data_IF_277661224095
#
_entry.id   IF_277661224095
#
_cell.length_a   1.000
_cell.length_b   1.000
_cell.length_c   1.000
_cell.angle_alpha   90.00
_cell.angle_beta   90.00
_cell.angle_gamma   90.00
#
_symmetry.space_group_name_H-M   'P 1'
#
loop_
_entity.id
_entity.type
_entity.pdbx_description
1 polymer ?
#
# COMPACT_ATOMS: atom_id res chain seq x y z
N UNK A 1 -3.52 24.67 -34.44
CA UNK A 1 -3.85 23.42 -33.36
C UNK A 1 -4.79 23.66 -32.41
N UNK A 2 -5.46 22.66 -31.68
CA UNK A 2 -6.46 23.47 -30.51
C UNK A 2 -5.59 23.74 -29.43
N UNK A 3 -5.63 25.33 -29.53
CA UNK A 3 -4.86 25.45 -27.69
C UNK A 3 -5.04 24.66 -26.51
N UNK A 4 -3.78 23.91 -26.61
CA UNK A 4 -3.73 22.72 -25.25
C UNK A 4 -4.74 22.21 -24.24
N UNK A 5 -5.27 21.04 -25.23
CA UNK A 5 -6.14 20.19 -24.20
C UNK A 5 -5.10 19.83 -22.92
N UNK A 6 -4.77 20.28 -22.17
CA UNK A 6 -4.58 20.29 -20.90
C UNK A 6 -5.69 19.93 -19.78
N UNK A 7 -5.94 18.84 -19.03
CA UNK A 7 -6.93 18.97 -17.73
C UNK A 7 -6.77 20.12 -16.88
N UNK A 8 -5.74 20.72 -16.97
CA UNK A 8 -5.26 22.50 -16.31
C UNK A 8 -6.44 23.49 -17.11
N UNK A 9 -5.83 23.56 -17.99
CA UNK A 9 -6.50 24.32 -19.11
C UNK A 9 -7.61 24.25 -19.10
N UNK A 10 -8.06 23.18 -19.05
CA UNK A 10 -9.65 22.71 -19.42
C UNK A 10 -10.31 23.45 -18.54
N UNK A 11 -10.09 22.80 -16.96
CA UNK A 11 -9.98 23.45 -15.79
C UNK A 11 -10.41 25.42 -15.62
N UNK A 12 -9.21 25.37 -15.92
CA UNK A 12 -9.02 26.81 -15.63
C UNK A 12 -10.22 27.56 -17.02
N UNK A 13 -10.34 27.36 -18.21
CA UNK A 13 -11.48 27.56 -19.04
C UNK A 13 -12.50 27.46 -18.60
N UNK A 14 -12.92 26.59 -18.31
CA UNK A 14 -14.23 26.00 -17.57
C UNK A 14 -15.05 27.19 -15.79
N UNK A 15 -13.55 27.25 -15.17
CA UNK A 15 -14.03 28.17 -14.16
C UNK A 15 -14.22 29.55 -14.34
N UNK A 16 -13.36 29.88 -15.15
CA UNK A 16 -13.31 31.72 -15.74
C UNK A 16 -14.33 31.77 -16.49
N UNK A 17 -15.06 30.67 -17.41
CA UNK A 17 -16.41 30.86 -17.91
C UNK A 17 -17.31 30.87 -16.99
N UNK A 18 -17.35 30.04 -15.99
CA UNK A 18 -18.83 29.94 -14.59
C UNK A 18 -18.79 31.36 -14.41
N UNK A 19 -17.14 31.82 -13.94
CA UNK A 19 -17.13 33.29 -12.83
C UNK A 19 -18.31 34.11 -13.57
N UNK A 20 -17.95 34.53 -15.29
CA UNK A 20 -18.39 35.13 -15.86
C UNK A 20 -19.67 35.63 -15.56
N UNK A 21 -21.08 34.29 -15.11
CA UNK A 21 -22.48 34.25 -14.93
C UNK A 21 -22.63 34.22 -13.63
N UNK A 22 -21.36 33.96 -12.60
CA UNK A 22 -21.72 33.63 -11.20
C UNK A 22 -19.95 34.20 -10.87
N UNK A 23 -20.67 35.65 -10.54
CA UNK A 23 -19.44 36.52 -9.69
C UNK A 23 -18.78 35.96 -8.54
N UNK A 24 -17.90 35.87 -8.20
CA UNK A 24 -17.08 35.34 -6.92
C UNK A 24 -16.89 33.60 -6.70
N UNK A 25 -16.96 32.92 -8.09
CA UNK A 25 -17.00 31.51 -7.93
C UNK A 25 -15.51 31.15 -7.67
N UNK A 26 -14.44 32.09 -8.59
CA UNK A 26 -13.33 31.23 -7.85
C UNK A 26 -12.82 31.31 -6.41
N UNK A 27 -13.55 32.42 -5.96
CA UNK A 27 -13.02 32.93 -4.81
C UNK A 27 -13.80 31.77 -3.72
N UNK A 28 -15.08 31.97 -4.06
CA UNK A 28 -15.72 30.60 -3.61
C UNK A 28 -15.10 29.47 -3.11
N UNK A 29 -15.15 29.05 -4.72
CA UNK A 29 -14.37 27.74 -4.55
C UNK A 29 -12.85 27.99 -3.90
N UNK A 30 -11.73 28.81 -3.97
CA UNK A 30 -10.67 28.40 -3.10
C UNK A 30 -11.36 28.55 -1.83
N UNK A 31 -12.13 28.88 -1.27
CA UNK A 31 -12.60 29.48 0.19
C UNK A 31 -12.96 28.12 0.99
N UNK A 32 -13.71 27.39 -0.10
CA UNK A 32 -14.54 26.25 -0.03
C UNK A 32 -13.38 25.49 0.41
N UNK A 33 -12.41 25.16 -0.78
CA UNK A 33 -10.93 24.16 -0.14
C UNK A 33 -10.79 24.27 0.19
N UNK A 34 -10.25 25.73 0.73
CA UNK A 34 -9.34 25.74 2.07
C UNK A 34 -10.25 24.98 3.50
N UNK A 35 -11.42 24.88 3.62
CA UNK A 35 -12.32 24.44 4.88
C UNK A 35 -12.04 23.23 4.30
N UNK A 36 -12.06 22.43 3.25
CA UNK A 36 -12.05 20.77 3.02
C UNK A 36 -10.15 20.40 3.29
N UNK A 37 -9.38 21.08 3.33
CA UNK A 37 -8.01 21.11 3.32
C UNK A 37 -7.41 20.58 5.31
N UNK A 38 -8.32 21.42 6.14
CA UNK A 38 -8.02 21.09 7.48
C UNK A 38 -8.04 19.73 7.40
N UNK A 39 -8.48 18.70 7.37
CA UNK A 39 -8.31 17.57 7.27
C UNK A 39 -7.32 16.77 7.12
N UNK A 40 -6.10 17.37 6.08
CA UNK A 40 -4.94 17.08 5.89
C UNK A 40 -3.65 17.53 6.61
N UNK A 41 -4.00 18.88 7.24
CA UNK A 41 -2.73 19.63 8.49
C UNK A 41 -2.64 18.56 9.71
N UNK A 42 -3.91 18.34 10.00
CA UNK A 42 -4.24 17.09 11.41
C UNK A 42 -3.74 16.07 11.20
N UNK A 43 -3.59 15.30 10.07
CA UNK A 43 -2.76 13.94 9.90
C UNK A 43 -1.61 14.15 10.04
N UNK A 44 -1.02 16.05 9.56
CA UNK A 44 0.37 15.84 9.40
C UNK A 44 1.47 16.16 10.52
N UNK A 45 0.39 16.62 10.97
CA UNK A 45 0.85 17.40 12.87
C UNK A 45 1.26 16.14 14.32
N UNK A 46 0.72 14.50 13.70
CA UNK A 46 0.64 13.52 14.43
C UNK A 46 2.32 13.36 13.74
N UNK A 47 3.20 13.44 14.60
CA UNK A 47 4.36 13.27 14.71
C UNK A 47 4.59 11.41 13.77
N UNK A 48 3.52 11.01 13.36
CA UNK A 48 3.59 9.36 13.32
C UNK A 48 5.04 9.59 11.93
N UNK A 49 6.52 8.55 12.41
CA UNK A 49 7.07 8.12 11.46
C UNK A 49 5.96 7.52 10.25
N UNK A 50 6.22 8.28 9.06
CA UNK A 50 5.08 7.93 7.90
C UNK A 50 5.95 6.98 7.28
N UNK A 51 5.76 5.84 7.34
CA UNK A 51 6.53 4.19 6.90
C UNK A 51 6.12 4.65 4.96
N UNK A 52 7.46 4.59 4.74
CA UNK A 52 7.84 4.34 3.56
C UNK A 52 7.90 3.26 2.75
N UNK A 53 7.90 3.58 1.21
CA UNK A 53 7.59 1.87 0.01
C UNK A 53 9.20 1.84 0.04
N UNK A 54 9.13 0.49 0.27
CA UNK A 54 10.55 -0.08 0.03
C UNK A 54 11.52 -0.09 -1.13
N UNK A 55 10.00 0.25 -2.29
CA UNK A 55 10.41 0.30 -3.86
C UNK A 55 10.80 1.95 -4.13
N UNK A 56 9.78 2.75 -3.77
CA UNK A 56 9.70 4.41 -4.44
C UNK A 56 9.49 5.13 -3.37
N UNK A 57 10.19 4.68 -2.47
CA UNK A 57 10.57 6.12 -0.94
C UNK A 57 9.33 6.59 -0.48
N UNK A 58 8.17 6.54 -2.08
CA UNK A 58 6.80 7.32 -1.31
C UNK A 58 5.74 7.05 0.05
N UNK A 59 5.13 7.85 0.65
CA UNK A 59 4.31 7.65 1.70
C UNK A 59 3.72 6.33 1.51
N UNK A 60 3.71 5.54 2.52
CA UNK A 60 2.77 3.99 2.39
C UNK A 60 1.08 4.60 2.70
N UNK A 61 0.81 4.36 1.37
CA UNK A 61 -1.09 4.92 1.04
C UNK A 61 -1.83 3.20 2.09
N UNK A 62 -1.24 2.12 2.45
CA UNK A 62 -1.78 1.09 2.39
C UNK A 62 -2.42 0.96 3.84
N UNK A 63 -1.86 1.78 4.64
CA UNK A 63 -2.36 1.91 6.60
C UNK A 63 -3.18 3.15 7.12
N UNK A 64 -3.86 3.01 5.48
CA UNK A 64 -5.30 4.36 6.06
C UNK A 64 -6.71 3.39 6.43
N UNK A 65 -6.69 4.07 7.30
CA UNK A 65 -8.12 3.64 8.16
C UNK A 65 -9.66 3.14 7.03
N UNK A 66 -10.26 2.52 7.66
CA UNK A 66 -11.44 1.77 7.06
C UNK A 66 -12.03 2.78 5.74
N UNK A 67 -12.97 3.58 5.32
CA UNK A 67 -12.75 4.93 5.03
C UNK A 67 -11.82 5.49 4.06
N UNK A 68 -11.02 4.68 3.19
CA UNK A 68 -10.08 4.78 2.08
C UNK A 68 -10.13 4.50 0.93
N UNK A 69 -9.67 5.27 0.03
CA UNK A 69 -9.40 4.70 -1.39
C UNK A 69 -9.13 4.05 -1.67
N UNK A 70 -8.05 3.46 -0.90
CA UNK A 70 -7.18 1.78 -0.69
C UNK A 70 -8.12 1.06 -0.68
N UNK A 71 -9.28 0.73 0.69
CA UNK A 71 -10.45 -0.05 0.78
C UNK A 71 -11.16 -0.26 0.05
N UNK A 72 -11.63 0.92 -0.77
CA UNK A 72 -12.38 1.08 -1.59
C UNK A 72 -12.40 0.36 -2.78
N UNK A 73 -10.76 0.58 -3.19
CA UNK A 73 -10.16 -0.05 -4.56
C UNK A 73 -10.20 -1.44 -4.60
N UNK A 74 -9.97 -1.77 -3.24
CA UNK A 74 -9.90 -3.45 -2.51
C UNK A 74 -10.93 -4.18 -2.69
N UNK A 75 -12.07 -3.62 -2.36
CA UNK A 75 -13.67 -4.28 -2.24
C UNK A 75 -14.07 -4.07 -3.92
N UNK A 76 -13.97 -3.07 -4.71
CA UNK A 76 -14.18 -3.14 -5.93
C UNK A 76 -13.49 -4.26 -6.76
N UNK A 77 -12.26 -4.42 -6.26
CA UNK A 77 -11.76 -5.58 -6.96
C UNK A 77 -11.93 -7.33 -6.65
N UNK A 78 -11.97 -7.35 -5.36
CA UNK A 78 -13.16 -8.44 -4.99
C UNK A 78 -14.56 -8.96 -5.52
N UNK A 79 -14.73 -8.11 -5.96
CA UNK A 79 -16.51 -7.73 -6.20
C UNK A 79 -15.48 -8.47 -8.05
N UNK A 80 -14.84 -7.60 -8.36
CA UNK A 80 -15.29 -7.83 -9.62
C UNK A 80 -14.06 -9.44 -10.47
N UNK A 81 -13.55 -9.48 -9.00
CA UNK A 81 -13.02 -11.01 -9.44
C UNK A 81 -14.06 -12.32 -8.73
N UNK A 82 -14.83 -11.80 -7.87
CA UNK A 82 -15.90 -13.21 -7.54
C UNK A 82 -16.82 -13.43 -8.31
N UNK A 83 -17.04 -12.57 -9.47
CA UNK A 83 -17.59 -12.59 -10.84
C UNK A 83 -16.48 -13.09 -11.65
N UNK A 84 -15.53 -12.84 -12.14
CA UNK A 84 -14.96 -13.79 -13.12
C UNK A 84 -14.56 -15.35 -12.13
N UNK A 85 -14.45 -15.47 -11.23
CA UNK A 85 -14.65 -17.22 -10.68
C UNK A 85 -15.58 -17.67 -10.59
N UNK A 86 -16.75 -17.06 -10.23
CA UNK A 86 -17.88 -18.04 -10.86
C UNK A 86 -17.94 -18.31 -12.22
N UNK A 87 -16.99 -17.83 -13.64
CA UNK A 87 -17.43 -18.26 -14.57
C UNK A 87 -16.23 -19.38 -15.09
N UNK A 88 -15.21 -19.33 -14.01
CA UNK A 88 -13.96 -20.55 -14.41
C UNK A 88 -14.14 -21.53 -13.61
N UNK A 89 -15.26 -21.79 -12.33
CA UNK A 89 -15.05 -22.64 -11.59
C UNK A 89 -16.51 -23.71 -12.59
N UNK A 90 -16.52 -23.49 -13.60
CA UNK A 90 -17.35 -24.33 -14.31
C UNK A 90 -16.71 -25.50 -15.43
N UNK A 91 -14.95 -25.16 -14.98
CA UNK A 91 -14.12 -25.84 -16.26
C UNK A 91 -12.74 -26.38 -15.95
N UNK A 92 -12.53 -26.54 -14.35
CA UNK A 92 -11.79 -27.26 -13.75
C UNK A 92 -11.59 -28.29 -12.70
N UNK A 93 -12.01 -29.69 -13.32
CA UNK A 93 -12.04 -30.62 -12.76
C UNK A 93 -11.15 -31.66 -13.58
N UNK A 94 -9.86 -31.14 -13.24
CA UNK A 94 -8.51 -32.34 -13.94
C UNK A 94 -7.25 -32.20 -12.93
N UNK A 95 -7.06 -32.74 -12.45
CA UNK A 95 -5.70 -33.41 -11.95
C UNK A 95 -4.24 -32.59 -12.23
N UNK A 96 -3.66 -32.55 -10.39
CA UNK A 96 -2.77 -32.82 -10.28
C UNK A 96 -1.98 -33.65 -9.29
N UNK A 97 -2.43 -34.65 -8.99
CA UNK A 97 -1.61 -35.19 -8.23
C UNK A 97 -0.30 -35.73 -7.66
N UNK A 98 0.61 -35.11 -7.61
CA UNK A 98 2.02 -35.34 -7.91
C UNK A 98 3.04 -35.43 -6.48
N UNK A 99 2.56 -36.23 -5.51
CA UNK A 99 3.33 -36.87 -4.40
C UNK A 99 3.19 -38.67 -4.29
N UNK A 100 3.78 -39.36 -4.64
CA UNK A 100 3.71 -40.46 -4.96
C UNK A 100 5.33 -41.18 -4.91
N UNK A 101 6.18 -42.02 -3.37
CA UNK A 101 7.41 -42.53 -3.55
C UNK A 101 8.48 -41.93 -3.61
N UNK A 102 9.19 -41.88 -2.35
CA UNK A 102 10.58 -41.34 -2.79
C UNK A 102 11.33 -40.85 -1.37
N UNK A 103 11.48 -41.84 -0.79
CA UNK A 103 12.17 -41.35 0.83
C UNK A 103 14.13 -40.91 0.42
N UNK A 104 14.22 -39.59 0.75
CA UNK A 104 15.86 -39.75 0.82
C UNK A 104 15.97 -38.64 2.10
N UNK A 105 16.51 -39.43 3.42
CA UNK A 105 17.09 -38.95 4.46
C UNK A 105 18.11 -38.28 4.38
N UNK A 106 18.57 -37.42 5.64
CA UNK A 106 19.17 -37.98 6.52
C UNK A 106 19.58 -36.34 7.66
N UNK A 107 19.95 -36.93 8.52
CA UNK A 107 20.50 -36.18 10.01
C UNK A 107 21.44 -35.75 9.75
N UNK A 108 21.77 -34.27 9.95
CA UNK A 108 23.09 -33.67 10.54
C UNK A 108 22.77 -32.17 10.43
N UNK A 109 23.06 -32.28 12.00
CA UNK A 109 23.11 -30.71 12.71
C UNK A 109 23.96 -29.94 12.32
N UNK A 110 22.95 -28.80 11.74
CA UNK A 110 23.82 -27.68 11.52
C UNK A 110 22.86 -26.14 11.91
N UNK A 111 23.04 -25.47 12.95
CA UNK A 111 22.68 -24.64 13.53
C UNK A 111 22.68 -23.26 12.30
N UNK A 112 22.18 -23.78 11.13
CA UNK A 112 22.10 -22.88 10.07
C UNK A 112 20.45 -21.97 10.46
N UNK A 113 20.95 -20.98 10.95
CA UNK A 113 19.97 -19.71 10.57
C UNK A 113 19.51 -19.73 9.51
N UNK A 114 18.17 -20.27 9.69
CA UNK A 114 17.10 -20.63 8.34
C UNK A 114 16.83 -19.62 7.34
N UNK A 115 17.76 -19.21 6.47
CA UNK A 115 17.38 -17.93 5.83
C UNK A 115 16.18 -18.78 5.25
N UNK A 116 14.83 -18.29 5.86
CA UNK A 116 13.98 -18.50 5.10
C UNK A 116 13.77 -17.31 4.02
N UNK A 117 13.78 -18.24 2.31
CA UNK A 117 13.86 -16.95 1.72
C UNK A 117 12.20 -15.99 2.08
N UNK A 118 12.06 -14.76 2.19
CA UNK A 118 11.19 -13.76 2.41
C UNK A 118 10.06 -14.15 2.04
N UNK A 119 9.08 -14.21 2.39
CA UNK A 119 8.15 -14.54 2.00
C UNK A 119 7.10 -13.77 1.42
N UNK A 120 6.62 -13.61 0.55
CA UNK A 120 5.29 -12.24 -0.40
C UNK A 120 5.12 -11.37 0.84
N UNK A 121 4.24 -12.46 1.42
CA UNK A 121 3.38 -12.10 2.85
C UNK A 121 4.41 -10.68 3.81
N UNK A 122 5.60 -11.24 3.60
CA UNK A 122 6.94 -10.43 4.50
C UNK A 122 6.90 -9.01 4.00
N UNK A 123 7.11 -9.06 2.89
CA UNK A 123 7.45 -7.49 1.56
C UNK A 123 6.36 -6.77 1.55
N UNK A 124 4.85 -7.15 1.25
CA UNK A 124 3.96 -6.42 0.88
C UNK A 124 3.65 -5.22 1.18
N UNK A 125 3.37 -5.28 2.71
CA UNK A 125 3.29 -4.96 3.64
C UNK A 125 3.47 -3.39 3.69
N UNK A 126 5.13 -3.35 3.11
CA UNK A 126 6.19 -2.15 3.41
C UNK A 126 6.03 -1.76 1.81
N UNK A 127 4.98 -1.73 1.03
CA UNK A 127 5.43 -1.34 -0.20
C UNK A 127 3.30 -0.64 -0.37
N UNK A 128 3.57 1.03 -1.14
CA UNK A 128 2.43 1.60 -1.18
C UNK A 128 1.82 0.54 -2.66
N UNK A 129 0.25 0.90 -2.66
CA UNK A 129 -0.78 0.44 -3.53
C UNK A 129 0.09 -0.06 -4.73
N UNK A 130 0.56 1.54 -5.40
CA UNK A 130 1.21 1.25 -6.43
C UNK A 130 2.08 0.11 -7.11
N UNK A 131 3.54 0.30 -5.85
CA UNK A 131 4.65 -0.91 -6.06
C UNK A 131 3.76 -2.19 -6.19
N UNK A 132 2.66 -2.59 -4.87
CA UNK A 132 2.09 -3.77 -4.79
C UNK A 132 1.37 -4.21 -6.26
N UNK A 133 0.93 -3.52 -6.80
CA UNK A 133 0.07 -3.53 -8.21
C UNK A 133 1.11 -3.82 -8.79
N UNK A 134 2.37 -3.54 -9.19
CA UNK A 134 3.53 -3.31 -9.96
C UNK A 134 3.58 -4.95 -10.15
N UNK A 135 4.14 -5.41 -8.69
CA UNK A 135 4.68 -6.39 -8.62
C UNK A 135 3.81 -7.74 -8.06
N UNK A 136 2.66 -7.31 -8.43
CA UNK A 136 1.46 -8.58 -8.02
C UNK A 136 1.63 -9.59 -9.20
N UNK A 137 2.48 -9.29 -10.73
CA UNK A 137 2.49 -10.51 -11.41
C UNK A 137 4.32 -11.02 -11.38
N UNK A 138 4.91 -10.76 -10.19
CA UNK A 138 6.08 -10.92 -9.72
C UNK A 138 6.26 -12.61 -9.37
N UNK A 139 6.54 -13.65 -9.97
CA UNK A 139 6.55 -14.96 -9.74
C UNK A 139 6.86 -15.09 -8.59
N UNK A 140 7.98 -15.03 -8.35
CA UNK A 140 8.72 -14.72 -6.73
C UNK A 140 9.44 -13.56 -6.31
N UNK A 141 8.50 -13.25 -5.16
CA UNK A 141 9.96 -12.26 -4.20
C UNK A 141 11.45 -11.77 -4.55
N UNK A 142 11.95 -13.67 -4.38
CA UNK A 142 13.14 -13.94 -4.67
C UNK A 142 13.88 -13.37 -5.74
N UNK A 143 13.46 -12.38 -6.70
CA UNK A 143 13.82 -11.85 -7.73
C UNK A 143 14.06 -10.78 -7.58
N UNK A 144 13.69 -9.69 -5.94
CA UNK A 144 13.75 -8.46 -6.30
C UNK A 144 15.07 -8.25 -5.39
N UNK A 145 15.96 -6.87 -5.69
CA UNK A 145 17.33 -7.10 -5.41
C UNK A 145 17.46 -7.24 -3.82
N UNK A 146 19.05 -7.75 -3.34
CA UNK A 146 18.87 -8.43 -2.31
C UNK A 146 19.14 -7.11 -1.14
N UNK A 147 19.70 -6.07 -1.17
CA UNK A 147 19.03 -4.84 -0.32
C UNK A 147 17.92 -4.62 0.22
N UNK A 148 16.82 -4.54 -1.14
CA UNK A 148 15.29 -4.57 -0.53
C UNK A 148 15.11 -5.67 0.27
N UNK A 149 15.66 -7.03 0.14
CA UNK A 149 14.59 -8.43 1.29
C UNK A 149 15.78 -7.63 2.33
N UNK A 150 17.17 -7.41 2.44
CA UNK A 150 17.62 -6.94 3.08
C UNK A 150 16.60 -6.26 4.24
N UNK A 151 16.36 -4.79 3.64
CA UNK A 151 16.17 -4.00 4.64
C UNK A 151 14.37 -4.06 5.16
N UNK A 152 14.04 -5.28 3.95
CA UNK A 152 12.56 -6.03 4.61
C UNK A 152 12.49 -6.47 5.80
N UNK A 153 13.91 -7.53 5.87
CA UNK A 153 13.89 -8.27 7.05
C UNK A 153 14.69 -7.32 8.36
N UNK A 154 14.72 -6.02 8.09
CA UNK A 154 15.42 -5.19 9.12
C UNK A 154 14.25 -4.61 9.45
N UNK A 155 13.57 -3.74 8.71
CA UNK A 155 12.31 -3.19 9.40
C UNK A 155 10.91 -4.08 10.01
N UNK A 156 11.03 -5.53 9.18
CA UNK A 156 10.15 -6.56 10.26
C UNK A 156 11.17 -6.48 11.72
N UNK A 157 11.74 -6.62 11.44
CA UNK A 157 12.96 -7.21 13.22
C UNK A 157 12.34 -6.04 14.21
N UNK A 158 12.44 -4.98 13.38
CA UNK A 158 12.45 -3.59 14.53
C UNK A 158 10.90 -3.43 14.38
N UNK A 159 9.75 -3.62 13.96
CA UNK A 159 8.69 -3.82 13.92
C UNK A 159 8.19 -4.67 15.05
N UNK A 160 8.53 -5.93 15.36
CA UNK A 160 8.20 -7.07 16.42
C UNK A 160 9.28 -6.45 17.07
N UNK A 161 10.83 -6.45 17.30
CA UNK A 161 11.14 -5.59 18.61
C UNK A 161 10.40 -4.82 19.54
N UNK A 162 10.04 -4.21 18.45
CA UNK A 162 9.00 -2.18 19.03
C UNK A 162 7.80 -3.05 19.48
N UNK A 163 6.88 -4.14 19.12
CA UNK A 163 6.11 -4.54 19.71
C UNK A 163 5.99 -5.01 20.84
N UNK A 164 7.21 -6.08 20.58
CA UNK A 164 7.98 -6.70 22.01
C UNK A 164 7.83 -5.76 23.72
N UNK A 165 8.24 -4.52 23.44
CA UNK A 165 8.96 -3.32 24.42
C UNK A 165 7.42 -2.54 24.36
N UNK A 166 6.44 -2.50 23.38
CA UNK A 166 5.67 -1.36 23.64
C UNK A 166 5.15 -1.24 24.85
N UNK A 167 4.76 -2.18 25.60
CA UNK A 167 4.42 -2.12 26.69
C UNK A 167 5.37 -0.96 27.68
N UNK A 168 6.48 -0.95 27.80
CA UNK A 168 7.49 -0.09 28.36
C UNK A 168 7.96 0.96 27.57
N UNK A 169 7.78 1.67 26.36
CA UNK A 169 7.87 3.03 25.46
C UNK A 169 6.79 3.76 26.70
N UNK A 170 7.52 4.57 26.64
CA UNK A 170 7.03 5.83 27.24
C UNK A 170 6.11 6.68 26.08
N UNK A 171 4.66 6.76 26.34
CA UNK A 171 3.93 7.61 25.81
C UNK A 171 4.82 9.18 25.59
N UNK A 172 4.77 9.95 24.48
CA UNK A 172 5.51 11.45 24.39
C UNK A 172 4.55 12.62 24.63
N UNK A 173 3.45 12.36 25.43
CA UNK A 173 2.50 12.77 25.23
C UNK A 173 2.37 13.16 27.49
N UNK A 174 3.01 12.19 27.69
CA UNK A 174 2.97 12.14 29.75
C UNK A 174 3.86 13.19 30.07
N UNK A 175 4.09 14.28 30.06
CA UNK A 175 4.53 15.42 30.36
C UNK A 175 3.31 15.93 30.67
N UNK A 176 3.08 16.17 31.99
CA UNK A 176 2.50 16.74 33.30
C UNK A 176 1.83 16.18 34.28
N UNK A 177 2.54 16.34 35.27
CA UNK A 177 2.71 16.27 36.97
C UNK A 177 2.81 17.92 37.43
#
# INVERSE_FOLDING_TARGET
>A
APENSSIQHLSESFITKLQTDFPSTVSTMYRTGEKLNISKKQIAEENVTQERCLICMCILDVGVGEASAFCATQVSQNLSQKRQNRNAELLSDTENKCCNRGQCCDRSTSCSSSSSVPRPQDVLPLLCYSCRVTVKDVVSVSTFPPYILQEAEHRRRRMEMRKEIQDFLLDEGSENL
#
